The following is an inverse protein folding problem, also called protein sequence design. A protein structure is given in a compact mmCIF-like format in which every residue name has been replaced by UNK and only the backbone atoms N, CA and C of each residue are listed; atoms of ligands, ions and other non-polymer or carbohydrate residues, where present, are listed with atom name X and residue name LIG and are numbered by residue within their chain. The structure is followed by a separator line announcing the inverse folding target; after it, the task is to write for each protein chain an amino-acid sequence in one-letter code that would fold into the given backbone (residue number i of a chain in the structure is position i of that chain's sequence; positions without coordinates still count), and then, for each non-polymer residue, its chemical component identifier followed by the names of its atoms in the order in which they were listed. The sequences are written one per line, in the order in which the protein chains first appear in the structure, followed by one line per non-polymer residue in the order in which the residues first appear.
data_IF_045157557199
#
_entry.id   IF_045157557199
#
_cell.length_a   1.000
_cell.length_b   1.000
_cell.length_c   1.000
_cell.angle_alpha   90.00
_cell.angle_beta   90.00
_cell.angle_gamma   90.00
#
_symmetry.space_group_name_H-M   'P 1'
#
loop_
_entity.id
_entity.type
_entity.pdbx_description
1 polymer ?
#
# COMPACT_ATOMS: atom_id res chain seq x y z
N UNK A 1 -15.29 19.60 -10.81
CA UNK A 1 -14.52 19.54 -9.51
C UNK A 1 -14.68 18.36 -9.51
N UNK A 2 -14.10 16.75 -10.04
CA UNK A 2 -14.13 15.82 -9.45
C UNK A 2 -13.89 15.43 -8.25
N UNK A 3 -14.51 14.11 -7.38
CA UNK A 3 -14.59 13.02 -6.61
C UNK A 3 -13.19 12.35 -6.81
N UNK A 4 -12.19 12.74 -5.22
CA UNK A 4 -11.48 11.75 -5.30
C UNK A 4 -11.76 10.62 -5.37
N UNK A 5 -11.44 9.62 -6.26
CA UNK A 5 -11.56 8.25 -5.66
C UNK A 5 -10.44 7.07 -5.57
N UNK A 6 -10.69 6.21 -4.47
CA UNK A 6 -9.43 5.08 -4.98
C UNK A 6 -9.66 3.98 -5.59
N UNK A 7 -9.30 3.86 -6.75
CA UNK A 7 -9.15 3.24 -7.55
C UNK A 7 -8.77 1.86 -7.72
N UNK A 8 -8.16 1.29 -6.08
CA UNK A 8 -7.97 0.26 -5.74
C UNK A 8 -9.45 -0.83 -5.78
N UNK A 9 -9.48 -2.36 -6.34
CA UNK A 9 -10.44 -2.91 -6.60
C UNK A 9 -11.17 -3.38 -4.56
N UNK A 10 -9.72 -3.55 -3.75
CA UNK A 10 -10.26 -4.05 -2.70
C UNK A 10 -9.50 -3.01 -1.81
N UNK A 11 -9.94 -1.70 -1.57
CA UNK A 11 -9.19 -0.52 -0.68
C UNK A 11 -9.46 -1.11 0.74
N UNK A 12 -9.71 -1.90 1.06
CA UNK A 12 -10.08 -2.09 2.79
C UNK A 12 -8.81 -3.67 2.50
N UNK A 13 -8.21 -4.18 1.66
CA UNK A 13 -7.22 -5.39 1.77
C UNK A 13 -7.71 -6.35 2.39
N UNK A 14 -9.31 -6.54 2.15
CA UNK A 14 -9.88 -8.15 2.96
C UNK A 14 -9.70 -9.35 2.02
N UNK A 15 -8.90 -8.99 0.88
CA UNK A 15 -8.17 -10.60 -0.29
C UNK A 15 -6.89 -10.65 -0.02
N UNK A 16 -6.39 -11.56 -0.09
CA UNK A 16 -5.01 -12.26 0.16
C UNK A 16 -4.23 -11.21 -0.80
N UNK A 17 -2.85 -10.95 -0.94
CA UNK A 17 -2.71 -10.88 -2.28
C UNK A 17 -1.87 -11.65 -2.23
N UNK A 18 -1.18 -11.59 -3.46
CA UNK A 18 0.47 -12.36 -4.13
C UNK A 18 1.40 -11.96 -3.28
N UNK A 19 2.32 -13.06 -3.03
CA UNK A 19 3.55 -12.87 -2.41
C UNK A 19 4.77 -13.45 -2.88
N UNK A 20 6.14 -12.88 -2.67
CA UNK A 20 7.32 -13.04 -3.25
C UNK A 20 7.82 -13.49 -1.94
N UNK A 21 8.29 -14.54 -1.82
CA UNK A 21 9.32 -15.65 -0.44
C UNK A 21 8.71 -14.92 0.74
N UNK A 22 7.41 -15.15 0.77
CA UNK A 22 6.34 -14.48 2.31
C UNK A 22 5.31 -15.54 1.90
N UNK A 23 4.36 -16.05 2.74
CA UNK A 23 3.03 -16.59 3.26
C UNK A 23 2.14 -15.53 4.00
N UNK A 24 1.19 -15.66 3.86
CA UNK A 24 0.02 -14.74 4.64
C UNK A 24 -0.63 -15.92 5.92
N UNK A 25 -1.24 -15.06 6.46
CA UNK A 25 -2.23 -15.51 7.35
C UNK A 25 -3.51 -14.50 7.53
N UNK A 26 -4.72 -15.02 7.61
CA UNK A 26 -5.72 -14.48 7.71
C UNK A 26 -6.39 -13.84 8.99
N UNK A 27 -6.50 -12.71 9.65
CA UNK A 27 -6.28 -11.92 10.96
C UNK A 27 -8.12 -12.22 11.44
N UNK A 28 -8.19 -12.53 12.54
CA UNK A 28 -9.97 -12.36 13.36
C UNK A 28 -10.45 -11.19 12.61
N UNK A 29 -9.98 -10.06 11.99
CA UNK A 29 -10.59 -8.69 11.21
C UNK A 29 -10.91 -9.24 10.35
N UNK A 30 -10.11 -10.16 9.40
CA UNK A 30 -10.68 -10.31 8.17
C UNK A 30 -9.20 -10.08 7.18
N UNK A 31 -8.10 -9.63 8.10
CA UNK A 31 -6.66 -8.63 7.00
C UNK A 31 -6.07 -10.02 7.03
N UNK A 32 -4.84 -9.82 6.28
CA UNK A 32 -3.70 -10.33 6.06
C UNK A 32 -2.58 -10.41 6.65
N UNK A 33 -2.34 -11.19 7.67
CA UNK A 33 -1.05 -10.52 7.60
C UNK A 33 -0.11 -11.36 7.21
N UNK A 34 1.64 -10.84 6.42
CA UNK A 34 2.37 -11.44 5.82
C UNK A 34 3.94 -11.70 6.91
N UNK A 35 4.33 -12.38 6.78
CA UNK A 35 5.52 -12.86 7.07
C UNK A 35 6.59 -13.70 6.33
N UNK A 36 7.63 -13.66 7.22
CA UNK A 36 9.13 -14.46 6.25
C UNK A 36 9.55 -15.08 7.00
N UNK A 37 10.78 -16.01 6.96
CA UNK A 37 11.72 -16.49 7.74
C UNK A 37 13.06 -16.03 6.78
N UNK A 38 12.91 -15.20 5.54
CA UNK A 38 14.07 -15.35 4.91
C UNK A 38 13.91 -13.03 5.20
N UNK A 39 15.10 -12.75 4.96
CA UNK A 39 15.70 -11.37 5.06
C UNK A 39 15.02 -10.39 3.47
N UNK A 40 14.60 -10.83 2.58
CA UNK A 40 14.30 -10.26 1.39
C UNK A 40 12.85 -10.89 1.14
N UNK A 41 11.92 -10.47 0.77
CA UNK A 41 10.30 -10.84 0.68
C UNK A 41 9.43 -9.78 0.39
N UNK A 42 8.30 -9.69 -0.48
CA UNK A 42 7.43 -9.01 -0.82
C UNK A 42 5.96 -8.97 -0.72
N UNK A 43 5.41 -7.76 -0.59
CA UNK A 43 3.82 -8.39 -0.66
C UNK A 43 3.23 -7.74 -2.06
N UNK A 44 2.85 -8.38 -3.29
CA UNK A 44 2.90 -7.54 -4.79
C UNK A 44 1.51 -7.13 -4.59
N UNK A 45 1.49 -6.00 -5.02
CA UNK A 45 0.19 -4.96 -5.13
C UNK A 45 -0.57 -4.63 -6.90
N UNK A 46 -1.10 -5.58 -7.04
CA UNK A 46 -1.90 -5.88 -7.84
C UNK A 46 -2.75 -4.51 -8.66
N UNK A 47 -2.94 -4.74 -10.18
CA UNK A 47 -3.76 -4.04 -10.73
C UNK A 47 -3.24 -2.25 -10.87
N UNK A 48 -2.33 -1.83 -11.08
CA UNK A 48 -1.49 -0.64 -10.74
C UNK A 48 -0.98 0.04 -12.59
N UNK A 49 -2.05 0.76 -12.67
CA UNK A 49 -1.46 1.59 -14.06
C UNK A 49 -0.21 2.11 -14.10
N UNK A 50 1.15 2.41 -14.82
CA UNK A 50 2.05 3.50 -14.74
C UNK A 50 1.49 4.77 -14.54
N UNK A 51 2.50 5.55 -14.10
CA UNK A 51 1.80 7.02 -13.28
C UNK A 51 0.79 7.17 -12.47
N UNK A 52 0.39 6.37 -11.79
CA UNK A 52 -0.40 6.34 -10.88
C UNK A 52 0.08 6.65 -9.35
N UNK A 53 -0.53 6.66 -8.25
CA UNK A 53 -0.01 6.97 -6.64
C UNK A 53 -0.37 5.43 -6.59
N UNK A 54 0.01 4.68 -5.98
CA UNK A 54 -0.33 3.41 -5.02
C UNK A 54 0.33 4.36 -3.61
N UNK A 55 -0.46 3.96 -2.66
CA UNK A 55 -0.80 3.83 -1.04
C UNK A 55 -0.85 2.97 -0.61
N UNK A 56 -0.59 2.57 0.26
CA UNK A 56 -0.29 1.43 1.46
C UNK A 56 -0.26 1.89 2.71
N UNK A 57 -1.26 1.00 3.37
CA UNK A 57 -1.56 1.84 5.22
C UNK A 57 -1.33 0.18 5.57
N UNK A 58 -0.15 0.17 6.43
CA UNK A 58 0.36 -1.16 6.94
C UNK A 58 0.61 -1.02 8.96
N UNK A 59 0.40 -1.92 9.40
CA UNK A 59 1.19 -2.64 11.20
C UNK A 59 2.68 -3.27 10.52
N UNK A 60 3.33 -2.76 11.17
CA UNK A 60 4.68 -3.52 11.42
C UNK A 60 4.98 -2.94 12.57
N UNK A 61 5.98 -3.93 13.36
CA UNK A 61 6.97 -3.84 14.62
C UNK A 61 8.39 -2.59 13.51
N UNK A 62 8.53 -3.77 12.44
CA UNK A 62 9.75 -2.91 12.05
C UNK A 62 9.99 -2.05 10.31
N UNK A 63 8.93 -0.55 10.81
CA UNK A 63 8.77 0.63 9.92
C UNK A 63 10.35 0.17 8.99
N UNK A 64 10.80 0.32 9.38
CA UNK A 64 12.51 0.92 8.62
C UNK A 64 12.97 -0.06 7.51
N UNK A 65 12.16 -1.29 7.58
CA UNK A 65 12.60 -2.77 6.94
C UNK A 65 11.66 -2.34 5.49
N UNK A 66 10.76 -1.48 5.49
CA UNK A 66 9.92 -1.66 4.24
C UNK A 66 10.07 -0.60 3.21
N UNK A 67 9.68 -0.61 2.14
CA UNK A 67 9.72 0.59 0.99
C UNK A 67 9.04 -0.30 -0.49
N UNK A 68 8.69 0.92 -0.93
CA UNK A 68 7.70 0.57 -2.18
C UNK A 68 9.12 0.11 -3.10
N UNK A 69 8.63 -1.20 -3.80
CA UNK A 69 9.55 -1.43 -4.74
C UNK A 69 8.97 -1.19 -6.35
N UNK A 70 9.79 -0.91 -7.23
CA UNK A 70 9.48 -0.45 -8.72
C UNK A 70 8.12 1.04 -9.09
N UNK A 71 8.70 1.26 -7.50
CA UNK A 71 7.74 2.97 -7.51
C UNK A 71 8.75 3.89 -6.79
N UNK A 72 8.48 5.09 -7.04
CA UNK A 72 8.89 6.29 -7.02
C UNK A 72 8.75 6.68 -5.96
N UNK A 73 8.96 6.76 -4.70
CA UNK A 73 8.71 7.19 -3.24
C UNK A 73 8.19 8.93 -3.16
N UNK A 74 7.03 8.91 -3.23
CA UNK A 74 6.73 10.48 -3.00
C UNK A 74 6.13 10.80 -1.41
N UNK A 75 5.52 9.79 -0.85
CA UNK A 75 5.49 9.85 0.52
C UNK A 75 6.10 8.37 1.89
N UNK A 76 6.37 9.18 2.84
CA UNK A 76 6.54 7.89 3.87
C UNK A 76 6.60 8.77 5.20
N UNK A 77 5.39 7.82 5.91
CA UNK A 77 4.66 8.02 7.00
C UNK A 77 5.18 7.22 7.87
N UNK A 78 4.28 7.27 8.84
CA UNK A 78 4.97 6.34 10.82
C UNK A 78 4.06 4.93 9.97
N UNK A 79 2.69 5.24 9.10
CA UNK A 79 2.05 3.61 8.84
C UNK A 79 1.58 3.59 7.47
N UNK A 80 2.17 4.50 6.62
CA UNK A 80 1.50 4.55 5.07
C UNK A 80 2.95 4.67 4.26
N UNK A 81 3.00 4.25 2.98
CA UNK A 81 4.08 4.47 2.10
C UNK A 81 3.09 5.02 1.04
N UNK A 82 3.54 5.71 -0.09
CA UNK A 82 2.99 5.97 -1.44
C UNK A 82 4.43 6.37 -2.19
N UNK A 83 4.20 5.91 -3.60
CA UNK A 83 4.61 6.15 -4.59
C UNK A 83 4.13 6.20 -5.86
N UNK A 84 4.71 6.93 -6.76
CA UNK A 84 4.26 6.81 -8.34
C UNK A 84 5.13 5.42 -8.82
N UNK A 85 3.81 4.93 -9.43
CA UNK A 85 4.06 2.99 -10.05
C UNK A 85 4.90 3.68 -11.09
N UNK A 86 6.03 3.08 -11.57
CA UNK A 86 6.58 2.97 -12.57
C UNK A 86 6.91 2.13 -13.78
N UNK A 87 7.25 0.76 -13.37
CA UNK A 87 7.07 -0.51 -14.30
C UNK A 87 7.76 -1.43 -13.32
N UNK A 88 6.89 -2.63 -13.79
CA UNK A 88 7.42 -4.17 -13.00
C UNK A 88 6.56 -4.60 -12.17
N UNK A 89 6.77 -5.40 -10.89
CA UNK A 89 5.90 -5.59 -10.18
C UNK A 89 6.40 -4.53 -8.88
N UNK A 90 5.26 -3.55 -8.56
CA UNK A 90 4.94 -2.83 -7.60
C UNK A 90 4.73 -3.81 -6.68
N UNK A 91 5.37 -3.14 -5.19
CA UNK A 91 5.55 -4.21 -4.64
C UNK A 91 5.73 -3.46 -3.18
N UNK A 92 5.04 -4.01 -1.43
CA UNK A 92 5.59 -3.40 -0.48
C UNK A 92 7.03 -4.97 0.00
N UNK A 93 8.25 -4.29 -0.58
CA UNK A 93 9.46 -4.97 -0.20
C UNK A 93 9.85 -4.69 1.47
N UNK A 94 10.08 -6.15 1.62
CA UNK A 94 10.93 -6.24 3.23
C UNK A 94 12.42 -6.10 2.63
N UNK A 95 13.39 -5.28 2.96
CA UNK A 95 14.83 -5.89 3.43
C UNK A 95 15.15 -6.03 5.00
N UNK A 96 16.29 -6.93 4.98
CA UNK A 96 16.36 -7.46 6.23
C UNK A 96 15.47 -7.40 7.62
N UNK A 97 14.57 -8.22 6.60
CA UNK A 97 13.05 -8.21 7.89
C UNK A 97 12.74 -9.66 8.06
N UNK A 98 13.93 -10.45 8.28
CA UNK A 98 13.78 -12.22 8.66
C UNK A 98 12.72 -12.04 10.43
N UNK A 99 11.44 -12.55 9.94
CA UNK A 99 10.52 -13.03 11.17
C UNK A 99 9.80 -11.50 11.08
N UNK A 100 10.53 -10.46 10.58
CA UNK A 100 9.05 -9.14 10.37
C UNK A 100 8.16 -9.89 9.71
N UNK A 101 6.80 -9.24 10.55
CA UNK A 101 5.23 -9.09 10.08
C UNK A 101 4.48 -7.87 9.39
N UNK A 102 4.23 -8.15 8.71
CA UNK A 102 3.26 -6.96 7.98
C UNK A 102 1.86 -7.12 8.16
N UNK A 103 0.82 -6.60 8.45
CA UNK A 103 -0.54 -6.13 8.26
C UNK A 103 -0.82 -5.39 7.55
N UNK A 104 -1.32 -5.81 5.93
CA UNK A 104 -1.72 -4.58 5.12
C UNK A 104 -3.32 -3.94 5.71
N UNK A 105 -3.51 -2.47 6.06
CA UNK A 105 -4.61 -2.20 6.55
C UNK A 105 -5.38 -1.74 5.02
N UNK A 106 -4.98 -0.90 4.54
CA UNK A 106 -5.77 -0.54 3.40
C UNK A 106 -4.68 -0.55 1.81
N UNK A 107 -5.57 -0.13 0.98
CA UNK A 107 -4.80 -0.02 -0.12
C UNK A 107 -5.54 1.40 -1.19
N UNK A 108 -4.55 2.32 -1.48
CA UNK A 108 -5.12 3.13 -2.47
C UNK A 108 -4.55 3.46 -3.90
N UNK A 109 -4.98 3.47 -4.87
CA UNK A 109 -4.37 3.64 -6.08
C UNK A 109 -5.42 5.21 -6.17
N UNK A 110 -4.39 6.26 -7.07
CA UNK A 110 -4.94 7.63 -7.03
C UNK A 110 -4.57 8.29 -8.77
N UNK A 111 -5.08 8.84 -9.34
CA UNK A 111 -4.45 9.49 -10.35
C UNK A 111 -3.13 10.83 -9.28
N UNK A 112 -2.00 11.14 -9.98
CA UNK A 112 -1.52 11.82 -9.26
C UNK A 112 -1.86 13.69 -8.72
N UNK A 113 -2.77 13.63 -9.62
CA UNK A 113 -3.83 14.70 -9.31
C UNK A 113 -4.94 14.85 -8.21
N UNK A 114 -5.18 13.59 -7.80
CA UNK A 114 -6.01 13.40 -6.94
C UNK A 114 -5.26 13.16 -5.34
N UNK A 115 -3.78 12.38 -5.83
CA UNK A 115 -3.31 12.63 -4.37
C UNK A 115 -2.98 13.77 -3.98
N UNK A 116 -2.52 14.43 -4.79
CA UNK A 116 -2.27 16.18 -4.79
C UNK A 116 -2.89 16.82 -3.70
N UNK A 117 -4.38 16.84 -4.37
CA UNK A 117 -5.68 17.19 -3.76
C UNK A 117 -5.67 16.50 -2.40
N UNK A 118 -5.58 15.09 -1.61
CA UNK A 118 -5.91 14.82 -0.69
C UNK A 118 -4.60 15.57 0.19
N UNK A 119 -3.39 15.02 -0.84
CA UNK A 119 -2.35 16.03 0.09
C UNK A 119 -2.87 17.11 1.06
N UNK A 120 -3.17 18.14 -0.07
CA UNK A 120 -4.04 19.60 0.35
C UNK A 120 -4.94 19.64 1.46
N UNK A 121 -5.66 18.44 1.60
CA UNK A 121 -6.35 18.46 2.61
C UNK A 121 -5.79 17.83 3.83
N UNK A 122 -4.33 17.35 3.95
CA UNK A 122 -3.66 16.78 5.00
C UNK A 122 -4.18 15.29 5.47
N UNK A 123 -4.34 14.53 4.58
CA UNK A 123 -4.89 13.64 4.37
C UNK A 123 -3.80 12.28 3.77
N UNK A 124 -3.46 11.59 4.33
CA UNK A 124 -2.39 10.08 4.26
C UNK A 124 -3.25 9.67 2.74
N UNK A 125 -4.05 9.11 2.86
CA UNK A 125 -5.23 8.28 2.17
C UNK A 125 -7.12 8.39 2.06
N UNK A 126 -7.61 7.69 1.37
CA UNK A 126 -9.01 7.88 1.33
C UNK A 126 -9.69 6.67 1.31
N UNK A 127 -10.32 6.40 2.14
CA UNK A 127 -10.94 5.29 2.19
C UNK A 127 -12.51 5.15 1.54
N UNK A 128 -12.97 6.79 1.03
CA UNK A 128 -14.48 6.77 0.90
C UNK A 128 -14.75 6.09 -0.61
N UNK A 129 -15.82 5.41 -0.68
CA UNK A 129 -16.17 5.41 -1.93
C UNK A 129 -16.45 6.39 -3.48
N UNK A 130 -16.97 7.66 -2.73
CA UNK A 130 -16.49 9.21 -3.00
C UNK A 130 -16.60 10.27 -2.12
N UNK A 131 -15.89 11.15 -2.05
CA UNK A 131 -15.69 12.49 -1.61
C UNK A 131 -15.92 13.24 -1.90
N UNK A 132 -17.14 14.31 -1.56
CA UNK A 132 -18.11 15.20 -2.28
C UNK A 132 -16.75 16.36 -1.60
N UNK A 133 -16.66 17.39 -2.27
CA UNK A 133 -15.91 18.52 -2.32
C UNK A 133 -16.55 19.63 -1.65
N UNK A 134 -15.95 20.18 -0.35
CA UNK A 134 -16.71 21.57 0.59
C UNK A 134 -15.73 22.61 0.14
#
# INVERSE_FOLDING_TARGET
MSLITNLYGDPKALQPLNTWLCSSTQNHDGKYTYTSDRNYWSVLLPEIKPGYVIAVDFDTTRRDAFKMENCSAIYSGHTTLAGIYNSGNCSLFCSNGKGVSVTINRIGIYSQDDWNRLQQYGLDWFDGDTMPLG
#
